data_IF_866120455409
#
_entry.id   IF_866120455409
#
_cell.length_a   1.000
_cell.length_b   1.000
_cell.length_c   1.000
_cell.angle_alpha   90.00
_cell.angle_beta   90.00
_cell.angle_gamma   90.00
#
_symmetry.space_group_name_H-M   'P 1'
#
loop_
_entity.id
_entity.type
_entity.pdbx_description
1 polymer ?
#
# COMPACT_ATOMS: atom_id res chain seq x y z
N UNK A 1 -34.05 -55.43 41.06
CA UNK A 1 -35.21 -54.73 40.54
C UNK A 1 -34.63 -53.36 40.31
N UNK A 2 -34.49 -52.37 41.70
CA UNK A 2 -34.37 -51.04 41.74
C UNK A 2 -33.26 -50.14 41.16
N UNK A 3 -32.16 -51.25 41.19
CA UNK A 3 -30.97 -50.90 40.61
C UNK A 3 -30.75 -50.93 39.05
N UNK A 4 -31.61 -51.78 38.48
CA UNK A 4 -31.67 -52.19 37.45
C UNK A 4 -32.31 -50.89 36.37
N UNK A 5 -33.68 -50.53 37.00
CA UNK A 5 -34.30 -49.00 36.32
C UNK A 5 -33.43 -47.86 36.61
N UNK A 6 -32.74 -47.78 37.62
CA UNK A 6 -31.46 -46.39 37.71
C UNK A 6 -31.07 -46.26 36.26
N UNK A 7 -30.06 -47.98 36.56
CA UNK A 7 -28.84 -48.05 34.87
C UNK A 7 -29.91 -47.25 33.87
N UNK A 8 -31.13 -48.13 33.38
CA UNK A 8 -31.46 -48.16 32.39
C UNK A 8 -32.14 -46.51 32.48
N UNK A 9 -32.65 -45.95 33.17
CA UNK A 9 -32.77 -44.33 33.27
C UNK A 9 -31.81 -43.69 32.69
N UNK A 10 -30.24 -44.07 33.18
CA UNK A 10 -29.14 -43.47 33.13
C UNK A 10 -28.84 -43.50 31.38
N UNK A 11 -28.88 -45.15 30.98
CA UNK A 11 -28.55 -45.10 29.48
C UNK A 11 -29.39 -43.99 28.78
N UNK A 12 -30.95 -44.86 29.01
CA UNK A 12 -31.75 -43.33 28.34
C UNK A 12 -31.24 -41.95 28.19
N UNK A 13 -31.22 -40.99 29.45
CA UNK A 13 -30.18 -40.18 29.40
C UNK A 13 -29.04 -39.68 28.45
N UNK A 14 -28.03 -40.64 28.88
CA UNK A 14 -26.59 -40.27 27.80
C UNK A 14 -26.94 -40.70 26.97
N UNK A 15 -28.12 -41.44 25.78
CA UNK A 15 -28.48 -41.77 25.05
C UNK A 15 -29.19 -40.80 24.06
N UNK A 16 -30.05 -39.91 24.93
CA UNK A 16 -30.44 -38.84 24.62
C UNK A 16 -29.52 -37.14 24.56
N UNK A 17 -28.95 -37.32 25.13
CA UNK A 17 -27.69 -36.20 25.50
C UNK A 17 -26.76 -36.48 24.06
N UNK A 18 -26.57 -37.70 24.12
CA UNK A 18 -25.86 -37.97 22.81
C UNK A 18 -26.47 -37.64 21.42
N UNK A 19 -27.48 -37.72 21.32
CA UNK A 19 -28.63 -37.23 20.51
C UNK A 19 -28.72 -35.98 20.13
N UNK A 20 -28.62 -35.07 21.16
CA UNK A 20 -28.36 -33.43 21.23
C UNK A 20 -27.45 -32.99 20.62
N UNK A 21 -26.51 -33.61 21.22
CA UNK A 21 -24.99 -33.41 20.67
C UNK A 21 -24.96 -33.82 19.15
N UNK A 22 -24.96 -35.01 18.72
CA UNK A 22 -25.14 -35.34 17.24
C UNK A 22 -26.15 -34.35 16.25
N UNK A 23 -27.31 -33.51 17.02
CA UNK A 23 -27.87 -32.63 16.52
C UNK A 23 -27.21 -30.77 16.21
N UNK A 24 -26.04 -30.99 17.18
CA UNK A 24 -25.64 -29.51 17.54
C UNK A 24 -24.21 -29.84 16.95
N UNK A 25 -23.63 -30.84 16.50
CA UNK A 25 -22.63 -31.39 16.07
C UNK A 25 -22.12 -31.64 14.52
N UNK A 26 -23.81 -31.45 13.77
CA UNK A 26 -23.88 -31.07 12.65
C UNK A 26 -23.68 -29.42 12.32
N UNK A 27 -22.40 -29.23 11.83
CA UNK A 27 -22.25 -28.13 11.26
C UNK A 27 -23.04 -28.26 10.05
N UNK A 28 -23.88 -27.57 9.70
CA UNK A 28 -24.03 -27.52 8.30
C UNK A 28 -22.53 -26.38 7.73
N UNK A 29 -22.48 -27.32 6.91
CA UNK A 29 -21.20 -26.96 5.67
C UNK A 29 -22.05 -25.53 5.29
N UNK A 30 -21.86 -24.51 5.45
CA UNK A 30 -22.29 -23.58 4.75
C UNK A 30 -21.97 -23.34 3.23
N UNK A 31 -22.95 -23.49 2.24
CA UNK A 31 -22.60 -23.68 1.15
C UNK A 31 -22.66 -21.82 0.83
N UNK A 32 -21.38 -21.66 -0.06
CA UNK A 32 -21.36 -20.32 -0.21
C UNK A 32 -22.37 -20.23 -1.82
N UNK A 33 -23.26 -19.09 -1.46
CA UNK A 33 -24.31 -18.90 -2.80
C UNK A 33 -23.80 -17.80 -3.51
N UNK A 34 -23.78 -16.55 -3.04
CA UNK A 34 -23.32 -15.66 -3.72
C UNK A 34 -22.63 -14.80 -2.83
N UNK A 35 -22.10 -13.84 -4.10
CA UNK A 35 -21.46 -12.12 -3.05
C UNK A 35 -22.63 -11.26 -3.12
N UNK A 36 -22.79 -11.55 -1.35
CA UNK A 36 -24.38 -10.13 -1.24
C UNK A 36 -24.01 -8.17 -1.52
N UNK A 37 -22.23 -8.46 -0.81
CA UNK A 37 -21.54 -7.14 -0.67
C UNK A 37 -20.31 -6.92 -0.86
N UNK A 38 -19.46 -5.91 -1.40
CA UNK A 38 -18.61 -5.69 -1.66
C UNK A 38 -17.95 -4.25 -1.75
N UNK A 39 -17.27 -4.23 0.00
CA UNK A 39 -17.10 -2.85 0.21
C UNK A 39 -15.45 -2.43 0.27
N UNK A 40 -15.27 -1.26 -0.50
CA UNK A 40 -14.00 -0.89 -0.72
C UNK A 40 -13.19 0.48 0.44
N UNK A 41 -12.85 0.18 1.42
CA UNK A 41 -12.28 0.94 2.31
C UNK A 41 -11.33 1.69 1.51
N UNK A 42 -11.69 2.77 0.64
CA UNK A 42 -10.88 4.06 0.30
C UNK A 42 -11.48 4.59 -0.68
N UNK A 43 -10.85 6.13 -0.55
CA UNK A 43 -11.05 7.60 -1.48
C UNK A 43 -10.33 7.32 -3.04
N UNK A 44 -9.92 5.98 -3.25
CA UNK A 44 -8.65 6.13 -4.02
C UNK A 44 -9.00 5.38 -5.19
N UNK A 45 -9.83 4.68 -5.26
CA UNK A 45 -10.86 3.50 -6.54
C UNK A 45 -9.94 2.97 -7.83
N UNK A 46 -8.77 2.33 -6.98
CA UNK A 46 -7.52 1.70 -7.99
C UNK A 46 -8.22 0.41 -8.53
N UNK A 47 -9.27 -0.18 -7.39
CA UNK A 47 -9.72 -1.69 -8.39
C UNK A 47 -11.33 -1.41 -8.30
N UNK A 48 -11.51 -1.83 -9.73
CA UNK A 48 -13.15 -2.13 -10.05
C UNK A 48 -14.16 -3.37 -8.96
N UNK A 49 -15.18 -3.14 -8.24
CA UNK A 49 -15.67 -4.22 -7.66
C UNK A 49 -16.18 -5.30 -8.83
N UNK A 50 -16.39 -4.94 -10.30
CA UNK A 50 -15.87 -5.95 -11.35
C UNK A 50 -14.97 -7.28 -11.24
N UNK A 51 -13.98 -6.78 -11.16
CA UNK A 51 -12.68 -7.16 -11.06
C UNK A 51 -12.63 -8.28 -10.02
N UNK A 52 -13.40 -7.95 -8.58
CA UNK A 52 -12.93 -8.63 -7.35
C UNK A 52 -14.58 -9.68 -7.65
N UNK A 53 -15.54 -9.32 -8.67
CA UNK A 53 -16.39 -10.19 -9.30
C UNK A 53 -15.73 -11.44 -9.75
N UNK A 54 -14.98 -11.11 -10.91
CA UNK A 54 -14.19 -12.23 -11.59
C UNK A 54 -12.83 -13.15 -11.28
N UNK A 55 -12.68 -12.38 -10.12
CA UNK A 55 -11.82 -13.16 -9.21
C UNK A 55 -12.36 -14.44 -8.48
N UNK A 56 -13.54 -14.02 -7.69
CA UNK A 56 -14.57 -14.84 -7.27
C UNK A 56 -14.97 -15.80 -8.03
N UNK A 57 -16.08 -15.40 -9.09
CA UNK A 57 -16.54 -16.28 -10.19
C UNK A 57 -16.32 -17.07 -10.58
N UNK A 58 -14.65 -17.48 -10.65
CA UNK A 58 -14.34 -18.63 -11.36
C UNK A 58 -14.03 -19.93 -10.72
N UNK A 59 -14.20 -19.39 -9.17
CA UNK A 59 -13.70 -20.21 -7.81
C UNK A 59 -15.15 -20.35 -6.70
N UNK A 60 -15.71 -19.54 -6.24
CA UNK A 60 -16.83 -19.68 -5.61
C UNK A 60 -17.54 -20.33 -5.79
N UNK A 61 -18.23 -21.08 -6.58
CA UNK A 61 -18.87 -22.20 -6.45
C UNK A 61 -18.57 -23.84 -6.34
N UNK A 62 -17.27 -23.76 -5.89
CA UNK A 62 -16.13 -24.59 -5.69
C UNK A 62 -15.58 -24.85 -4.69
N UNK A 63 -15.95 -23.81 -4.02
CA UNK A 63 -14.42 -23.32 -2.92
C UNK A 63 -15.99 -23.30 -1.01
N UNK A 64 -15.22 -24.11 -0.54
CA UNK A 64 -16.31 -23.86 0.92
C UNK A 64 -15.11 -23.30 1.93
N UNK A 65 -13.87 -23.23 1.67
CA UNK A 65 -13.37 -22.45 2.15
C UNK A 65 -13.38 -21.02 1.87
N UNK A 66 -13.19 -19.60 2.89
CA UNK A 66 -13.26 -18.56 3.20
C UNK A 66 -12.03 -18.08 2.83
N UNK A 67 -11.01 -18.63 4.17
CA UNK A 67 -9.72 -18.71 3.50
C UNK A 67 -9.06 -18.62 2.35
N UNK A 68 -9.44 -19.46 1.16
CA UNK A 68 -9.01 -19.56 -0.20
C UNK A 68 -9.25 -18.61 -0.91
N UNK A 69 -11.08 -18.04 -0.72
CA UNK A 69 -11.27 -16.59 -1.23
C UNK A 69 -10.20 -15.41 -0.80
N UNK A 70 -10.08 -15.57 0.58
CA UNK A 70 -9.69 -14.25 1.11
C UNK A 70 -8.05 -14.17 0.63
N UNK A 71 -7.64 -15.30 0.29
CA UNK A 71 -5.83 -15.51 -0.41
C UNK A 71 -6.17 -15.10 -1.79
N UNK A 72 -7.05 -15.50 -2.35
CA UNK A 72 -7.05 -15.41 -4.04
C UNK A 72 -7.13 -13.96 -4.05
N UNK A 73 -8.24 -12.79 -3.58
CA UNK A 73 -8.56 -11.55 -3.63
C UNK A 73 -7.13 -10.61 -3.10
N UNK A 74 -6.58 -11.34 -2.00
CA UNK A 74 -5.44 -10.63 -1.38
C UNK A 74 -4.02 -10.67 -2.17
N UNK A 75 -3.98 -11.55 -3.05
CA UNK A 75 -2.94 -11.86 -4.03
C UNK A 75 -3.05 -10.54 -5.23
N UNK A 76 -4.14 -10.05 -5.54
CA UNK A 76 -4.04 -9.02 -6.26
C UNK A 76 -3.65 -7.98 -5.92
N UNK A 77 -2.70 -7.21 -6.74
CA UNK A 77 -1.46 -6.58 -6.44
C UNK A 77 -1.82 -5.25 -5.61
N UNK A 78 -3.08 -4.17 -5.99
CA UNK A 78 -3.63 -3.05 -5.21
C UNK A 78 -4.17 -3.43 -4.15
N UNK A 79 -4.28 -4.61 -3.32
CA UNK A 79 -5.18 -5.25 -2.17
C UNK A 79 -4.10 -5.11 -1.06
N UNK A 80 -4.32 -4.55 -0.33
CA UNK A 80 -3.78 -4.50 0.68
C UNK A 80 -3.83 -5.36 1.74
N UNK A 81 -5.32 -5.75 1.85
CA UNK A 81 -5.94 -6.23 3.13
C UNK A 81 -7.51 -6.81 2.70
N UNK A 82 -7.99 -7.73 3.32
CA UNK A 82 -9.38 -8.57 2.67
C UNK A 82 -10.12 -9.16 3.86
N UNK A 83 -11.12 -9.13 4.06
CA UNK A 83 -12.03 -9.70 5.01
C UNK A 83 -13.26 -10.54 4.35
N UNK A 84 -13.18 -11.49 4.63
CA UNK A 84 -14.60 -12.36 3.66
C UNK A 84 -15.57 -12.39 4.94
N UNK A 85 -16.35 -12.31 5.35
CA UNK A 85 -17.69 -12.92 5.78
C UNK A 85 -19.05 -13.47 5.58
N UNK A 86 -19.12 -14.79 6.13
CA UNK A 86 -20.64 -15.72 5.49
C UNK A 86 -21.81 -15.18 6.72
N UNK A 87 -22.54 -14.61 5.76
CA UNK A 87 -23.81 -14.96 6.59
C UNK A 87 -24.54 -15.71 6.84
N UNK A 88 -25.83 -15.80 7.61
CA UNK A 88 -26.87 -16.54 7.92
C UNK A 88 -27.21 -17.94 6.33
N UNK A 89 -27.61 -16.75 5.45
CA UNK A 89 -28.22 -17.23 4.03
C UNK A 89 -27.21 -18.07 3.45
N UNK A 90 -25.91 -17.61 3.30
CA UNK A 90 -24.78 -18.54 2.55
C UNK A 90 -24.20 -17.28 1.77
N UNK A 91 -24.40 -16.06 1.78
CA UNK A 91 -24.25 -15.39 1.20
C UNK A 91 -22.71 -14.78 1.83
N UNK A 92 -21.69 -14.03 1.01
CA UNK A 92 -20.88 -13.65 1.16
C UNK A 92 -20.36 -11.91 1.20
N UNK A 93 -20.02 -11.71 2.57
CA UNK A 93 -19.97 -10.12 2.57
C UNK A 93 -18.28 -9.64 2.11
N UNK A 94 -17.90 -8.91 1.75
CA UNK A 94 -16.41 -8.59 1.00
C UNK A 94 -15.97 -8.00 1.29
N UNK A 95 -15.05 -7.05 2.63
CA UNK A 95 -14.65 -5.81 2.68
C UNK A 95 -13.01 -5.61 2.20
N UNK A 96 -12.96 -5.13 1.49
CA UNK A 96 -11.19 -4.94 0.47
C UNK A 96 -10.55 -3.52 1.36
N UNK A 97 -9.36 -3.28 1.77
CA UNK A 97 -8.95 -2.19 1.84
C UNK A 97 -7.11 -2.25 0.42
N UNK A 98 -7.85 -0.93 -0.01
CA UNK A 98 -6.86 -1.03 -1.17
C UNK A 98 -5.63 -0.39 -0.64
N UNK A 99 -3.99 -0.98 -1.31
CA UNK A 99 -2.97 0.40 -1.32
C UNK A 99 -3.00 1.73 -1.68
N UNK A 100 -2.46 2.32 -1.34
CA UNK A 100 -2.22 3.38 -0.76
C UNK A 100 -0.45 3.89 -1.38
N UNK A 101 -0.62 4.57 -2.66
CA UNK A 101 1.10 4.53 -3.44
C UNK A 101 1.25 5.72 -2.54
N UNK A 102 2.74 5.88 -2.44
CA UNK A 102 3.77 6.95 -2.04
C UNK A 102 3.66 7.78 -2.97
N UNK A 103 4.77 6.92 -3.88
CA UNK A 103 5.55 7.75 -5.38
C UNK A 103 5.50 6.30 -6.77
N UNK A 104 5.28 7.46 -7.62
CA UNK A 104 5.33 7.19 -8.77
C UNK A 104 6.39 6.96 -9.32
N UNK A 105 7.40 5.38 -9.73
CA UNK A 105 8.75 4.86 -10.01
C UNK A 105 8.16 4.77 -12.01
N UNK A 106 9.23 5.21 -12.45
CA UNK A 106 9.36 5.28 -14.32
C UNK A 106 10.56 4.38 -14.29
N UNK A 107 11.18 3.09 -14.76
CA UNK A 107 12.13 2.45 -14.90
C UNK A 107 11.80 1.95 -16.24
N UNK A 108 12.87 2.54 -17.25
CA UNK A 108 12.55 2.15 -18.37
C UNK A 108 11.34 2.46 -19.40
N UNK A 109 11.08 1.45 -19.32
CA UNK A 109 9.39 1.10 -20.44
C UNK A 109 8.43 0.41 -19.48
N UNK A 110 8.50 0.51 -18.11
CA UNK A 110 7.71 0.24 -17.29
C UNK A 110 7.43 1.60 -15.61
N UNK A 111 6.53 1.47 -15.64
CA UNK A 111 6.05 2.61 -14.35
C UNK A 111 4.93 1.63 -13.74
N UNK A 112 5.37 1.84 -12.47
CA UNK A 112 4.70 1.67 -11.80
C UNK A 112 4.05 2.17 -10.01
N UNK A 113 3.97 1.56 -9.01
CA UNK A 113 4.02 3.00 -7.87
C UNK A 113 4.58 2.01 -6.69
N UNK A 114 5.33 2.46 -5.49
CA UNK A 114 6.00 2.08 -4.44
C UNK A 114 4.78 2.74 -3.06
N UNK A 115 3.74 1.42 -2.40
CA UNK A 115 3.22 2.22 -1.83
C UNK A 115 3.54 2.77 -0.51
N UNK A 116 2.58 2.32 0.78
CA UNK A 116 3.58 2.77 2.02
C UNK A 116 4.03 1.86 2.74
N UNK A 117 4.34 0.76 2.63
CA UNK A 117 5.01 -0.32 2.55
C UNK A 117 5.86 -0.75 1.86
N UNK A 118 6.39 -0.10 0.82
CA UNK A 118 7.14 0.45 -0.18
C UNK A 118 7.49 -0.96 -0.86
N UNK A 119 6.44 -1.37 -1.11
CA UNK A 119 5.72 -2.64 -1.90
C UNK A 119 5.64 -1.98 -3.41
N UNK A 120 6.25 -2.75 -4.63
CA UNK A 120 5.47 -1.82 -6.04
C UNK A 120 4.32 -2.71 -5.82
N UNK A 121 3.75 -1.74 -6.76
CA UNK A 121 2.03 -1.95 -6.86
C UNK A 121 1.76 -1.53 -8.20
N UNK A 122 0.82 -2.25 -8.96
CA UNK A 122 0.92 -2.21 -10.32
C UNK A 122 -0.50 -0.55 -10.53
N UNK A 123 0.05 -0.40 -11.98
CA UNK A 123 -1.03 1.02 -11.83
C UNK A 123 -2.60 0.62 -12.15
N UNK A 124 -3.06 1.69 -12.33
CA UNK A 124 -5.02 1.51 -12.05
C UNK A 124 -5.51 1.62 -13.58
N UNK A 125 -5.70 1.17 -14.55
CA UNK A 125 -7.03 1.18 -15.59
C UNK A 125 -7.78 2.75 -15.32
N UNK A 126 -7.93 2.55 -14.31
CA UNK A 126 -9.36 3.66 -13.62
C UNK A 126 -8.74 5.23 -13.40
N UNK A 127 -7.60 4.53 -12.16
CA UNK A 127 -7.56 5.96 -11.45
C UNK A 127 -5.90 5.93 -10.94
N UNK A 128 -5.67 7.25 -11.57
CA UNK A 128 -3.89 7.81 -11.39
C UNK A 128 -3.66 8.56 -10.46
N UNK A 129 -2.64 8.40 -9.22
CA UNK A 129 -2.74 9.44 -8.93
C UNK A 129 -1.32 10.20 -8.54
N UNK A 130 -1.57 11.65 -7.99
CA UNK A 130 -0.30 12.76 -8.74
C UNK A 130 0.29 12.62 -7.40
N UNK A 131 1.08 11.93 -7.37
CA UNK A 131 2.83 11.28 -6.73
C UNK A 131 3.83 11.84 -6.76
N UNK A 132 4.62 12.14 -6.64
CA UNK A 132 6.32 12.32 -6.45
C UNK A 132 6.08 11.48 -7.60
N UNK A 133 7.75 11.74 -8.65
CA UNK A 133 8.07 11.09 -9.46
C UNK A 133 9.24 10.51 -9.08
N UNK A 134 9.68 9.72 -9.43
CA UNK A 134 10.68 8.68 -9.39
C UNK A 134 11.38 8.25 -10.73
N UNK A 135 12.46 8.65 -11.00
CA UNK A 135 12.86 8.12 -12.32
C UNK A 135 14.52 7.75 -12.61
N UNK A 136 15.34 7.35 -13.42
CA UNK A 136 16.46 7.07 -13.24
C UNK A 136 17.04 6.12 -13.39
N UNK A 137 18.57 5.88 -12.72
CA UNK A 137 18.86 4.44 -12.64
C UNK A 137 18.20 3.97 -11.54
N UNK A 138 17.16 3.21 -10.82
CA UNK A 138 16.88 2.25 -10.16
C UNK A 138 17.76 1.22 -9.68
N UNK A 139 18.21 0.69 -10.28
CA UNK A 139 19.45 -0.67 -10.16
C UNK A 139 20.18 -0.46 -9.64
N UNK A 140 20.57 0.43 -8.81
CA UNK A 140 21.48 1.31 -7.76
C UNK A 140 20.72 1.83 -6.80
N UNK A 141 19.49 1.42 -6.52
CA UNK A 141 18.59 1.88 -4.94
C UNK A 141 17.09 0.99 -4.74
N UNK A 142 17.63 0.28 -3.59
CA UNK A 142 16.33 -0.26 -3.32
C UNK A 142 15.21 0.54 -3.05
N UNK A 143 13.99 -0.34 -2.94
CA UNK A 143 12.45 0.29 -2.68
C UNK A 143 12.46 1.41 -1.43
N UNK A 144 13.22 0.55 -0.25
CA UNK A 144 13.53 0.88 0.87
C UNK A 144 13.94 2.79 0.95
N UNK A 145 14.79 2.35 0.26
CA UNK A 145 15.82 3.89 0.15
C UNK A 145 15.05 5.21 -0.41
N UNK A 146 14.13 4.38 -1.48
CA UNK A 146 13.31 5.60 -2.27
C UNK A 146 12.11 5.61 -1.64
N UNK A 147 11.70 5.19 -0.90
CA UNK A 147 10.62 5.34 0.35
C UNK A 147 11.07 6.15 1.58
N UNK A 148 12.63 5.90 2.08
CA UNK A 148 12.57 6.62 3.23
C UNK A 148 13.28 8.17 2.91
N UNK A 149 13.66 8.41 1.61
CA UNK A 149 14.12 9.69 0.54
C UNK A 149 12.04 10.51 0.62
N UNK A 150 11.62 9.83 0.47
CA UNK A 150 10.06 10.42 -0.19
C UNK A 150 9.72 10.86 1.12
N UNK A 151 9.38 10.30 2.36
CA UNK A 151 9.44 10.16 3.94
C UNK A 151 10.34 11.18 4.49
N UNK A 152 11.34 11.43 3.81
CA UNK A 152 12.13 12.61 4.26
C UNK A 152 11.47 14.29 3.51
N UNK A 153 11.17 14.04 2.47
CA UNK A 153 10.88 15.51 1.39
C UNK A 153 9.35 15.52 2.19
N UNK A 154 8.26 14.60 2.86
CA UNK A 154 7.28 14.32 3.34
C UNK A 154 7.40 15.11 4.07
N UNK A 155 7.52 15.36 5.12
CA UNK A 155 8.20 15.09 6.83
C UNK A 155 7.81 16.95 6.68
N UNK A 156 8.83 17.65 6.28
CA UNK A 156 8.70 19.00 5.88
C UNK A 156 7.26 19.86 4.72
N UNK A 157 6.44 20.83 5.24
CA UNK A 157 5.83 20.83 4.23
C UNK A 157 6.19 21.79 2.86
N UNK A 158 7.15 22.62 3.28
CA UNK A 158 8.02 23.19 2.34
C UNK A 158 8.86 21.99 1.12
N UNK A 159 9.29 21.44 1.83
CA UNK A 159 10.18 20.43 0.48
C UNK A 159 9.24 19.54 -0.29
N UNK A 160 7.99 19.44 0.53
CA UNK A 160 6.88 18.45 -0.56
C UNK A 160 6.10 19.38 -1.29
N UNK A 161 6.24 20.33 -0.88
CA UNK A 161 5.50 21.60 -2.10
C UNK A 161 6.61 21.71 -3.18
N UNK A 162 7.85 21.77 -2.83
CA UNK A 162 8.91 22.16 -3.43
C UNK A 162 9.28 21.04 -4.63
N UNK A 163 9.62 19.66 -4.21
CA UNK A 163 9.90 18.66 -5.00
C UNK A 163 9.23 18.31 -5.64
N UNK A 164 8.89 18.21 -6.93
CA UNK A 164 8.01 17.36 -8.21
C UNK A 164 8.57 16.09 -8.53
N UNK A 165 9.66 15.72 -8.55
CA UNK A 165 10.58 14.86 -8.96
C UNK A 165 11.79 14.36 -8.24
N UNK A 166 12.33 13.02 -8.00
CA UNK A 166 13.68 12.54 -7.92
C UNK A 166 14.09 12.07 -9.16
N UNK A 167 15.46 12.55 -9.45
CA UNK A 167 15.83 11.64 -10.45
C UNK A 167 17.28 10.64 -9.79
N UNK A 168 17.60 9.78 -10.19
CA UNK A 168 18.37 8.69 -9.61
C UNK A 168 19.40 8.34 -10.34
N UNK A 169 20.34 8.41 -10.45
CA UNK A 169 21.70 8.61 -11.03
C UNK A 169 23.18 7.84 -9.90
N UNK A 170 23.28 7.10 -10.71
CA UNK A 170 24.56 5.78 -9.69
C UNK A 170 24.64 5.75 -8.64
N UNK A 171 25.23 7.06 -8.21
CA UNK A 171 25.46 7.70 -6.51
C UNK A 171 24.92 9.00 -6.26
N UNK A 172 24.05 9.72 -7.74
CA UNK A 172 23.80 10.84 -7.29
C UNK A 172 22.00 11.06 -7.09
N UNK A 173 21.85 11.54 -6.28
CA UNK A 173 20.32 11.67 -6.22
C UNK A 173 19.73 13.32 -6.46
N UNK A 174 19.25 13.36 -7.59
CA UNK A 174 18.29 15.08 -8.06
C UNK A 174 17.46 15.25 -7.61
N UNK A 175 17.09 16.13 -6.51
CA UNK A 175 15.46 16.74 -6.70
C UNK A 175 15.59 17.37 -7.79
N UNK A 176 14.21 17.25 -8.92
CA UNK A 176 13.73 18.17 -9.18
C UNK A 176 12.27 19.08 -9.02
N UNK A 177 12.96 20.51 -9.00
CA UNK A 177 11.87 21.53 -7.92
C UNK A 177 10.58 22.07 -9.17
N UNK A 178 9.36 22.00 -8.67
CA UNK A 178 8.12 22.50 -9.14
C UNK A 178 8.28 23.77 -9.60
N UNK A 179 8.84 24.72 -9.38
CA UNK A 179 9.09 25.89 -10.26
C UNK A 179 10.61 26.13 -10.36
N UNK A 180 10.35 26.33 -11.76
CA UNK A 180 11.62 26.60 -12.60
C UNK A 180 12.68 25.48 -12.66
N UNK A 181 12.13 24.19 -12.61
CA UNK A 181 12.98 22.96 -13.03
C UNK A 181 14.33 23.16 -12.35
N UNK A 182 14.26 24.33 -10.91
CA UNK A 182 15.89 24.13 -9.95
C UNK A 182 16.66 22.34 -9.89
N UNK A 183 17.67 22.49 -10.37
CA UNK A 183 18.36 21.33 -9.88
C UNK A 183 18.82 20.72 -8.60
N UNK A 184 18.50 20.30 -7.49
CA UNK A 184 19.46 20.10 -6.59
C UNK A 184 19.87 18.83 -6.01
N UNK A 185 21.22 18.70 -5.99
CA UNK A 185 22.07 17.92 -6.72
C UNK A 185 22.08 17.01 -4.76
N UNK A 186 21.62 15.95 -4.00
CA UNK A 186 22.06 15.74 -2.98
C UNK A 186 23.14 14.47 -2.47
N UNK A 187 23.58 14.00 -4.04
CA UNK A 187 24.50 12.94 -3.90
C UNK A 187 23.94 12.03 -3.34
N UNK A 188 24.12 11.29 -2.25
CA UNK A 188 23.63 10.33 -2.04
C UNK A 188 23.56 10.15 -0.38
N UNK A 189 22.59 9.10 0.72
CA UNK A 189 21.22 9.38 1.06
C UNK A 189 21.99 9.41 2.66
N UNK A 190 23.24 9.48 2.67
CA UNK A 190 24.00 9.82 3.82
C UNK A 190 23.97 11.52 4.68
N UNK A 191 23.49 11.23 6.26
CA UNK A 191 23.01 12.37 6.39
C UNK A 191 22.14 13.68 5.59
N UNK A 192 21.03 13.34 5.40
CA UNK A 192 19.89 13.42 4.52
C UNK A 192 19.24 14.95 5.30
N UNK A 193 18.99 15.22 7.29
CA UNK A 193 18.98 16.05 7.61
C UNK A 193 19.40 17.12 7.31
N UNK A 194 21.05 16.87 7.70
CA UNK A 194 21.54 18.01 7.87
C UNK A 194 21.54 18.73 6.05
N UNK A 195 21.46 18.42 5.18
CA UNK A 195 21.34 18.40 3.65
C UNK A 195 20.20 18.92 3.18
N UNK A 196 18.88 18.85 4.00
CA UNK A 196 17.59 19.28 3.84
C UNK A 196 17.88 20.56 5.03
N UNK A 197 18.26 20.57 5.79
CA UNK A 197 17.90 21.70 7.02
C UNK A 197 18.99 23.02 5.96
N UNK A 198 20.01 22.38 5.27
CA UNK A 198 21.21 23.45 4.75
C UNK A 198 20.31 23.75 3.53
N UNK A 199 19.54 23.30 2.93
CA UNK A 199 18.27 23.78 1.45
C UNK A 199 17.37 24.91 2.09
N UNK A 200 17.04 24.34 3.32
CA UNK A 200 16.00 25.21 3.64
C UNK A 200 16.40 26.60 4.27
N UNK A 201 18.01 26.75 4.63
CA UNK A 201 18.85 27.96 5.32
C UNK A 201 18.67 28.28 3.64
N UNK A 202 19.39 27.49 2.80
CA UNK A 202 19.44 28.29 1.63
C UNK A 202 18.59 29.12 1.02
N UNK A 203 17.24 28.77 0.78
CA UNK A 203 15.84 29.08 0.46
C UNK A 203 15.36 30.05 1.39
N UNK A 204 15.40 30.44 2.49
CA UNK A 204 15.46 31.39 3.35
C UNK A 204 16.38 32.64 3.76
N UNK A 205 17.63 32.21 3.61
CA UNK A 205 18.78 33.33 3.73
C UNK A 205 19.33 33.69 1.60
N UNK A 206 18.73 32.48 1.02
CA UNK A 206 19.51 33.12 -0.68
C UNK A 206 18.83 33.39 -1.05
N UNK A 207 17.26 32.38 -1.33
CA UNK A 207 16.37 32.88 -2.43
C UNK A 207 15.62 34.13 -2.51
N UNK A 208 15.57 34.08 -1.06
CA UNK A 208 14.60 35.11 -0.89
C UNK A 208 15.21 36.84 -1.31
N UNK A 209 16.18 36.27 -0.96
CA UNK A 209 16.79 38.01 -1.92
C UNK A 209 17.29 37.92 -3.21
N UNK A 210 17.73 37.11 -4.03
CA UNK A 210 18.35 36.94 -5.13
C UNK A 210 17.07 36.23 -5.78
N UNK A 211 15.97 35.63 -5.66
CA UNK A 211 14.82 35.29 -6.58
C UNK A 211 15.15 34.05 -6.47
N UNK A 212 14.08 33.59 -7.39
CA UNK A 212 13.74 32.11 -7.69
C UNK A 212 14.23 31.37 -9.00
N UNK A 213 15.25 32.24 -10.34
CA UNK A 213 15.73 32.78 -11.28
C UNK A 213 17.18 32.57 -11.24
N UNK A 214 17.78 32.99 -10.02
CA UNK A 214 18.89 33.34 -10.03
C UNK A 214 19.93 31.86 -10.29
N UNK A 215 19.46 31.11 -9.81
CA UNK A 215 20.52 29.46 -9.95
C UNK A 215 19.96 28.88 -10.62
N UNK A 216 20.81 27.54 -11.21
CA UNK A 216 20.10 26.77 -12.43
C UNK A 216 20.42 25.24 -11.69
N UNK A 217 21.43 25.16 -10.91
CA UNK A 217 21.47 23.78 -9.81
C UNK A 217 22.20 24.43 -8.33
N UNK A 218 21.49 23.65 -7.66
CA UNK A 218 22.09 23.37 -6.15
C UNK A 218 22.57 21.97 -5.69
N UNK A 219 24.37 22.02 -5.33
CA UNK A 219 24.73 20.80 -4.95
C UNK A 219 24.73 21.22 -3.16
N UNK A 220 24.53 19.53 -2.70
CA UNK A 220 24.14 19.41 -1.26
C UNK A 220 24.80 18.37 -0.71
N UNK A 221 26.16 17.69 -1.95
CA UNK A 221 26.75 16.44 -1.48
C UNK A 221 27.41 16.56 -0.65
N UNK A 222 27.83 17.55 -0.13
CA UNK A 222 29.02 17.86 0.61
C UNK A 222 28.17 18.67 1.82
N UNK A 223 28.06 18.39 3.45
CA UNK A 223 27.61 18.34 4.18
C UNK A 223 27.53 19.82 5.22
N UNK A 224 28.68 20.41 4.75
CA UNK A 224 29.25 21.38 5.30
C UNK A 224 29.25 22.84 4.30
N UNK A 225 28.54 22.54 3.16
CA UNK A 225 28.91 23.75 1.98
C UNK A 225 27.69 23.44 1.11
N UNK A 226 27.78 24.98 0.36
CA UNK A 226 26.48 24.73 -1.07
C UNK A 226 27.09 25.33 -1.99
N UNK A 227 27.25 24.61 -2.88
CA UNK A 227 27.55 24.86 -4.25
C UNK A 227 26.32 25.28 -4.64
N UNK A 228 26.59 26.64 -5.60
CA UNK A 228 25.55 26.98 -6.84
C UNK A 228 25.96 27.57 -8.19
N UNK A 229 25.49 26.66 -8.83
CA UNK A 229 25.62 27.25 -10.23
C UNK A 229 24.50 28.28 -10.58
N UNK A 230 24.90 29.43 -11.08
CA UNK A 230 24.19 30.62 -11.57
C UNK A 230 23.81 30.48 -13.09
N UNK A 231 22.54 31.41 -13.36
CA UNK A 231 22.16 31.17 -14.93
C UNK A 231 23.15 31.85 -15.48
#
# INVERSE_FOLDING_TARGET
MRLFLIIMRLVCVCILFCFLLSFTIKSEEQLIKNINQINIDNQNKFIEKTKIFEICDSDIYNQKDINMIENQIKNHPQIKDVQVYIQHNGDIDINLKERIPLVRVFDNNNSYYLDTDCKPMLLSSQYTSSNLIVNGDLVFFNENEICNLYHHIKSNPFLESLVSQIYLQKQNIILITRFKGLEINIGNLDYLEVKFDNLLAFYERIIKFKGWNYYTSVNLKYHDQIICTKK
#
